data_IF_699824061881
#
_entry.id   IF_699824061881
#
_cell.length_a   1.000
_cell.length_b   1.000
_cell.length_c   1.000
_cell.angle_alpha   90.00
_cell.angle_beta   90.00
_cell.angle_gamma   90.00
#
_symmetry.space_group_name_H-M   'P 1'
#
loop_
_entity.id
_entity.type
_entity.pdbx_description
1 polymer ?
#
# COMPACT_ATOMS: atom_id res chain seq x y z
N UNK A 1 -12.78 -7.51 -9.74
CA UNK A 1 -11.00 -6.93 -9.85
C UNK A 1 -11.33 -5.75 -10.75
N UNK A 2 -10.43 -4.80 -10.14
CA UNK A 2 -10.22 -3.21 -10.89
C UNK A 2 -8.93 -3.81 -12.13
N UNK A 3 -7.73 -4.66 -11.80
CA UNK A 3 -7.00 -4.89 -12.71
C UNK A 3 -6.57 -5.93 -13.98
N UNK A 4 -5.74 -5.57 -14.79
CA UNK A 4 -6.16 -6.65 -16.00
C UNK A 4 -5.65 -7.99 -15.61
N UNK A 5 -5.40 -8.45 -13.94
CA UNK A 5 -5.28 -9.83 -13.76
C UNK A 5 -6.32 -10.43 -13.51
N UNK A 6 -7.67 -9.39 -13.71
CA UNK A 6 -9.14 -10.63 -13.71
C UNK A 6 -8.96 -11.58 -14.89
N UNK A 7 -7.90 -11.56 -16.09
CA UNK A 7 -7.93 -12.79 -16.66
C UNK A 7 -7.40 -14.00 -16.06
N UNK A 8 -6.68 -13.87 -15.29
CA UNK A 8 -6.23 -15.16 -14.33
C UNK A 8 -6.98 -15.66 -13.17
N UNK A 9 -8.13 -14.85 -12.77
CA UNK A 9 -9.30 -15.06 -12.43
C UNK A 9 -10.25 -15.89 -13.49
N UNK A 10 -11.07 -15.16 -14.25
CA UNK A 10 -11.51 -15.90 -15.42
C UNK A 10 -10.77 -16.92 -16.45
N UNK A 11 -9.35 -17.51 -15.81
CA UNK A 11 -8.96 -18.40 -16.31
C UNK A 11 -9.03 -19.60 -15.11
N UNK A 12 -9.08 -19.27 -14.32
CA UNK A 12 -9.15 -20.33 -12.94
C UNK A 12 -10.61 -21.11 -13.12
N UNK A 13 -11.61 -19.79 -13.11
CA UNK A 13 -13.20 -19.83 -13.43
C UNK A 13 -14.04 -20.94 -14.33
N UNK A 14 -12.75 -20.34 -15.47
CA UNK A 14 -13.15 -21.64 -16.70
C UNK A 14 -12.77 -22.78 -16.68
N UNK A 15 -11.73 -23.03 -15.78
CA UNK A 15 -11.22 -24.39 -15.57
C UNK A 15 -12.09 -25.26 -14.18
N UNK A 16 -12.61 -24.44 -13.22
CA UNK A 16 -13.73 -25.06 -12.51
C UNK A 16 -15.30 -25.52 -13.19
N UNK A 17 -15.44 -24.36 -13.76
CA UNK A 17 -16.95 -24.60 -15.10
C UNK A 17 -16.69 -26.08 -15.56
N UNK A 18 -15.27 -26.35 -16.10
CA UNK A 18 -15.03 -27.39 -16.97
C UNK A 18 -15.05 -28.76 -16.27
N UNK A 19 -14.20 -28.51 -15.25
CA UNK A 19 -13.62 -30.13 -14.14
C UNK A 19 -15.05 -30.24 -13.74
N UNK A 20 -15.47 -29.10 -12.93
CA UNK A 20 -16.70 -29.75 -12.11
C UNK A 20 -18.05 -29.17 -12.58
N UNK A 21 -18.52 -28.78 -14.07
CA UNK A 21 -19.47 -28.33 -14.18
C UNK A 21 -20.24 -27.41 -13.40
N UNK A 22 -19.42 -26.73 -13.26
CA UNK A 22 -19.80 -25.40 -12.09
C UNK A 22 -20.33 -24.35 -13.61
N UNK A 23 -21.23 -23.53 -12.62
CA UNK A 23 -22.22 -22.14 -13.99
C UNK A 23 -21.23 -20.73 -13.33
N UNK A 24 -20.05 -20.60 -12.58
CA UNK A 24 -20.05 -19.51 -12.72
C UNK A 24 -20.05 -18.80 -13.45
N UNK A 25 -20.31 -17.49 -13.24
CA UNK A 25 -20.50 -16.46 -14.03
C UNK A 25 -18.59 -15.66 -14.31
N UNK A 26 -18.16 -15.03 -15.39
CA UNK A 26 -17.23 -14.40 -15.56
C UNK A 26 -17.86 -13.03 -15.62
N UNK A 27 -17.53 -12.00 -14.76
CA UNK A 27 -17.61 -10.79 -14.59
C UNK A 27 -17.05 -9.88 -14.91
N UNK A 28 -17.15 -8.50 -15.40
CA UNK A 28 -16.09 -8.02 -15.75
C UNK A 28 -15.65 -6.94 -14.76
N UNK A 29 -14.60 -6.25 -15.29
CA UNK A 29 -13.98 -5.37 -14.26
C UNK A 29 -14.83 -4.31 -13.69
N UNK A 30 -14.19 -4.02 -12.18
CA UNK A 30 -15.48 -3.12 -11.45
C UNK A 30 -14.68 -1.71 -11.44
N UNK A 31 -15.81 -1.14 -11.77
CA UNK A 31 -15.58 -0.01 -12.29
C UNK A 31 -16.10 1.51 -11.08
N UNK A 32 -16.72 0.77 -9.88
CA UNK A 32 -17.29 1.72 -9.00
C UNK A 32 -16.06 2.58 -7.97
N UNK A 33 -16.50 3.38 -7.60
CA UNK A 33 -15.41 4.49 -6.90
C UNK A 33 -14.67 3.84 -6.37
N UNK A 34 -13.38 4.39 -5.98
CA UNK A 34 -12.32 3.79 -5.08
C UNK A 34 -12.72 3.68 -3.69
N UNK A 35 -13.37 4.92 -3.10
CA UNK A 35 -13.81 4.97 -1.84
C UNK A 35 -15.44 4.21 -1.47
N UNK A 36 -15.54 3.26 -2.36
CA UNK A 36 -17.01 2.69 -2.22
C UNK A 36 -16.55 1.45 -1.23
N UNK A 37 -15.46 0.63 -1.54
CA UNK A 37 -15.49 -0.61 -0.75
C UNK A 37 -14.44 -0.59 -0.67
N UNK A 38 -13.46 -2.00 0.22
CA UNK A 38 -12.38 -2.17 0.58
C UNK A 38 -11.47 -2.87 -0.42
N UNK A 39 -11.58 -2.44 -1.73
CA UNK A 39 -10.44 -3.38 -2.90
C UNK A 39 -9.50 -2.23 -3.16
N UNK A 40 -9.22 -1.26 -2.93
CA UNK A 40 -8.08 -0.30 -2.50
C UNK A 40 -7.09 -0.61 -1.65
N UNK A 41 -7.75 -1.41 -0.16
CA UNK A 41 -6.82 -1.52 0.76
C UNK A 41 -6.37 -2.80 0.54
N UNK A 42 -7.22 -3.94 -0.13
CA UNK A 42 -6.24 -5.03 -0.54
C UNK A 42 -5.25 -5.05 -1.47
N UNK A 43 -5.74 -3.92 -2.64
CA UNK A 43 -4.29 -3.63 -3.56
C UNK A 43 -2.81 -3.14 -2.88
N UNK A 44 -3.17 -2.36 -1.89
CA UNK A 44 -2.19 -1.31 -0.86
C UNK A 44 -1.31 -2.68 -0.14
N UNK A 45 -2.64 -3.44 0.33
CA UNK A 45 -1.10 -4.49 1.25
C UNK A 45 -1.17 -5.45 0.37
N UNK A 46 -1.15 -5.74 -0.98
CA UNK A 46 -0.50 -6.80 -2.09
C UNK A 46 0.87 -6.28 -2.21
N UNK A 47 0.57 -5.06 -2.73
CA UNK A 47 1.88 -4.17 -4.08
C UNK A 47 1.90 -2.39 -3.21
N UNK A 48 1.47 -2.34 -2.24
CA UNK A 48 1.43 -1.18 -1.71
C UNK A 48 3.12 -1.50 -0.30
N UNK A 49 3.69 0.08 -0.65
CA UNK A 49 4.75 -0.14 0.42
C UNK A 49 4.28 0.95 1.65
N UNK A 50 4.94 1.12 2.22
CA UNK A 50 5.11 2.63 3.50
C UNK A 50 6.47 2.65 3.87
N UNK A 51 6.75 4.18 3.03
CA UNK A 51 7.98 4.69 3.77
C UNK A 51 8.09 5.79 5.22
N UNK A 52 9.20 5.56 5.50
CA UNK A 52 9.41 7.02 6.51
C UNK A 52 10.85 7.25 6.53
N UNK A 53 11.40 8.16 6.49
CA UNK A 53 12.54 9.28 6.53
C UNK A 53 12.84 10.38 7.16
N UNK A 54 13.99 10.72 7.11
CA UNK A 54 14.09 12.13 7.70
C UNK A 54 15.27 12.88 6.92
N UNK A 55 15.63 14.24 7.15
CA UNK A 55 16.84 14.77 6.49
C UNK A 55 17.36 15.06 8.40
N UNK A 56 18.76 15.07 8.29
CA UNK A 56 19.50 15.78 9.63
C UNK A 56 19.94 17.17 9.11
N UNK A 57 20.07 18.15 10.24
CA UNK A 57 21.11 18.89 9.80
C UNK A 57 22.50 18.38 10.53
N UNK A 58 23.55 19.53 10.40
CA UNK A 58 24.68 19.18 10.59
C UNK A 58 24.86 18.57 12.37
N UNK A 59 24.13 19.16 12.88
CA UNK A 59 24.34 19.05 14.72
C UNK A 59 23.41 17.99 15.08
N UNK A 60 22.80 17.02 13.87
CA UNK A 60 22.12 15.57 14.23
C UNK A 60 20.55 16.00 14.08
N UNK A 61 19.68 17.24 13.87
CA UNK A 61 18.48 17.57 14.57
C UNK A 61 17.81 16.85 13.18
N UNK A 62 16.51 16.63 13.23
CA UNK A 62 15.70 16.31 12.21
C UNK A 62 15.11 17.83 11.23
N UNK A 63 15.19 18.11 10.20
CA UNK A 63 15.17 19.25 9.39
C UNK A 63 13.64 19.34 8.52
N UNK A 64 13.61 18.35 7.65
CA UNK A 64 12.60 17.55 6.75
C UNK A 64 11.80 16.15 6.71
N UNK A 65 10.78 15.88 6.96
CA UNK A 65 9.91 14.28 7.30
C UNK A 65 9.53 14.14 6.08
N UNK A 66 10.24 12.85 5.47
CA UNK A 66 9.94 12.14 4.47
C UNK A 66 9.10 10.88 4.85
N UNK A 67 7.40 11.00 4.55
CA UNK A 67 6.78 9.40 4.45
C UNK A 67 5.69 9.63 3.50
N UNK A 68 5.28 8.53 3.26
CA UNK A 68 4.49 7.83 1.87
C UNK A 68 4.19 6.95 1.79
N UNK A 69 3.03 6.38 1.27
CA UNK A 69 2.32 5.10 0.98
C UNK A 69 3.28 5.41 -0.40
N UNK A 70 3.35 4.06 -1.26
CA UNK A 70 3.76 3.65 -2.50
C UNK A 70 2.99 3.17 -3.62
N UNK A 71 2.22 2.91 -4.40
CA UNK A 71 1.98 1.88 -5.48
C UNK A 71 2.65 1.90 -6.58
N UNK A 72 3.35 0.80 -6.84
CA UNK A 72 4.29 0.08 -8.03
C UNK A 72 3.39 -0.63 -9.01
N UNK A 73 3.03 -0.56 -10.47
CA UNK A 73 2.56 -1.76 -11.20
C UNK A 73 3.55 -1.56 -12.25
N UNK A 74 3.98 -2.75 -13.40
CA UNK A 74 4.45 -2.81 -14.23
C UNK A 74 3.42 -1.60 -15.27
N UNK A 75 4.20 -0.83 -16.89
CA UNK A 75 3.58 -0.61 -16.80
C UNK A 75 2.46 -1.26 -18.10
N UNK A 76 2.75 -2.86 -18.83
CA UNK A 76 2.17 -3.51 -19.36
C UNK A 76 2.14 -4.96 -18.44
N UNK A 77 0.94 -5.64 -18.52
CA UNK A 77 0.74 -6.75 -18.07
C UNK A 77 1.24 -8.22 -18.86
N UNK A 78 2.35 -8.64 -18.28
CA UNK A 78 3.25 -9.35 -19.08
C UNK A 78 2.25 -10.71 -19.52
N UNK A 79 1.17 -11.16 -19.32
CA UNK A 79 0.11 -12.49 -19.54
C UNK A 79 -1.07 -11.68 -21.05
N UNK A 80 -1.51 -10.81 -20.78
CA UNK A 80 -2.31 -10.20 -21.53
C UNK A 80 -2.01 -8.67 -22.76
N UNK A 81 -0.94 -8.45 -22.35
CA UNK A 81 -0.64 -6.92 -22.73
C UNK A 81 -1.54 -5.77 -22.54
N UNK A 82 -2.15 -6.03 -21.65
CA UNK A 82 -3.39 -5.25 -20.94
C UNK A 82 -2.68 -4.16 -20.12
N UNK A 83 -2.35 -2.64 -20.30
CA UNK A 83 -2.41 -1.87 -19.90
C UNK A 83 -2.82 -1.24 -18.26
N UNK A 84 -1.56 -1.34 -17.38
CA UNK A 84 -1.81 -0.55 -15.78
C UNK A 84 -2.21 0.95 -15.89
N UNK A 85 -2.27 2.00 -17.11
CA UNK A 85 -2.61 2.91 -17.17
C UNK A 85 -4.16 3.64 -16.57
N UNK A 86 -4.83 2.46 -16.53
CA UNK A 86 -6.31 3.50 -16.52
C UNK A 86 -6.54 3.08 -15.17
N UNK A 87 -5.89 1.91 -14.21
CA UNK A 87 -6.19 1.78 -13.26
C UNK A 87 -5.22 2.54 -12.31
N UNK A 88 -3.89 2.55 -12.81
CA UNK A 88 -2.78 3.49 -11.79
C UNK A 88 -3.32 5.25 -11.48
N UNK A 89 -3.99 5.49 -13.26
CA UNK A 89 -4.39 7.07 -13.02
C UNK A 89 -5.87 7.26 -12.42
N UNK A 90 -6.64 6.22 -11.90
CA UNK A 90 -7.68 6.54 -11.44
C UNK A 90 -7.03 6.31 -9.80
N UNK A 91 -6.18 5.67 -9.59
CA UNK A 91 -5.71 5.54 -8.06
C UNK A 91 -4.72 7.28 -7.72
N UNK A 92 -4.01 7.43 -8.98
CA UNK A 92 -3.34 9.02 -8.95
C UNK A 92 -4.58 9.66 -8.18
N UNK A 93 -5.56 10.06 -9.48
CA UNK A 93 -6.33 10.73 -9.57
C UNK A 93 -7.10 11.00 -7.81
N UNK A 94 -7.50 9.64 -7.16
CA UNK A 94 -8.12 9.40 -6.04
C UNK A 94 -7.47 10.16 -4.82
N UNK A 95 -5.91 9.82 -4.88
CA UNK A 95 -5.09 10.63 -4.16
C UNK A 95 -4.66 12.09 -4.02
N UNK A 96 -5.28 12.49 -5.10
CA UNK A 96 -4.89 14.27 -5.92
C UNK A 96 -2.93 14.02 -6.08
N UNK A 97 -2.95 13.18 -6.71
CA UNK A 97 -0.98 13.20 -6.72
C UNK A 97 -1.13 12.51 -8.19
N UNK A 98 0.41 13.32 -8.64
CA UNK A 98 0.48 12.80 -10.05
C UNK A 98 1.10 11.73 -10.58
N UNK A 99 0.41 10.77 -11.52
CA UNK A 99 1.00 9.36 -11.77
C UNK A 99 2.48 9.18 -12.41
N UNK A 100 3.39 8.59 -11.81
CA UNK A 100 4.56 9.04 -12.37
C UNK A 100 4.74 7.50 -13.30
N UNK A 101 5.70 8.40 -14.10
CA UNK A 101 6.41 6.67 -15.06
C UNK A 101 7.48 6.38 -14.56
N UNK A 102 8.24 5.15 -14.78
CA UNK A 102 9.35 4.72 -13.86
C UNK A 102 10.02 3.79 -14.80
N UNK A 103 11.42 4.19 -14.84
CA UNK A 103 12.08 3.50 -15.88
C UNK A 103 13.07 2.76 -15.27
N UNK A 104 13.82 1.48 -14.72
CA UNK A 104 15.04 1.31 -14.40
C UNK A 104 16.03 -0.04 -15.19
N UNK A 105 16.69 0.37 -15.49
CA UNK A 105 17.61 -0.49 -16.55
C UNK A 105 18.39 -1.53 -15.35
N UNK A 106 17.83 -2.90 -15.68
CA UNK A 106 18.76 -3.88 -14.89
C UNK A 106 19.39 -5.18 -15.94
N UNK A 107 20.31 -5.63 -15.04
CA UNK A 107 21.29 -6.31 -16.30
C UNK A 107 20.58 -6.69 -17.49
N UNK A 108 19.38 -7.34 -17.72
CA UNK A 108 19.07 -8.50 -18.76
C UNK A 108 17.65 -7.45 -19.24
N UNK A 109 17.18 -6.33 -18.58
CA UNK A 109 15.85 -6.05 -19.05
C UNK A 109 15.71 -4.54 -18.87
N UNK A 110 14.88 -3.77 -19.32
CA UNK A 110 14.06 -2.66 -18.81
C UNK A 110 12.52 -2.42 -18.04
N UNK A 111 12.86 -2.52 -16.49
CA UNK A 111 12.00 -2.56 -15.77
C UNK A 111 11.23 -1.23 -15.96
N UNK A 112 9.80 -1.14 -16.59
CA UNK A 112 8.92 0.04 -17.21
C UNK A 112 7.38 0.02 -16.09
N UNK A 113 7.42 1.01 -15.31
CA UNK A 113 6.48 0.89 -13.90
C UNK A 113 5.85 2.48 -14.03
N UNK A 114 4.39 2.62 -13.21
CA UNK A 114 3.89 3.27 -12.85
C UNK A 114 3.73 3.29 -11.57
N UNK A 115 3.84 4.31 -11.00
CA UNK A 115 4.31 4.94 -9.51
C UNK A 115 3.46 5.68 -8.74
N UNK A 116 2.46 5.82 -8.02
CA UNK A 116 1.66 6.67 -7.27
C UNK A 116 2.45 6.88 -5.38
N UNK A 117 2.82 7.90 -5.34
CA UNK A 117 2.92 8.17 -4.08
C UNK A 117 2.16 8.92 -3.37
N UNK A 118 2.07 9.02 -1.76
CA UNK A 118 1.40 10.29 -0.84
C UNK A 118 2.15 11.20 -0.19
N UNK A 119 3.13 11.69 -1.02
CA UNK A 119 4.18 12.80 -0.44
C UNK A 119 3.20 14.21 0.26
N UNK A 120 2.00 14.80 0.11
CA UNK A 120 1.76 15.81 0.30
C UNK A 120 0.44 15.91 1.57
N UNK A 121 0.52 16.53 2.34
CA UNK A 121 -0.80 16.12 3.42
C UNK A 121 -1.75 16.53 3.14
N UNK A 122 -2.15 16.67 1.56
CA UNK A 122 -3.83 16.28 1.76
C UNK A 122 -3.54 14.72 0.60
N UNK A 123 -2.63 14.81 0.17
CA UNK A 123 -3.02 12.91 -0.24
C UNK A 123 -2.48 11.92 1.00
N UNK A 124 -1.66 12.37 1.90
CA UNK A 124 -2.02 11.40 3.53
C UNK A 124 -3.08 11.34 4.37
N UNK A 125 -3.79 12.59 4.19
CA UNK A 125 -5.09 12.75 4.91
C UNK A 125 -6.20 12.09 4.11
N UNK A 126 -5.86 12.02 2.45
CA UNK A 126 -7.38 11.30 1.76
C UNK A 126 -6.78 9.92 1.94
N UNK A 127 -5.58 9.14 2.23
CA UNK A 127 -4.96 7.86 2.12
C UNK A 127 -5.39 7.35 3.79
N UNK A 128 -5.32 8.49 4.45
CA UNK A 128 -5.14 7.45 5.86
C UNK A 128 -7.08 7.54 6.25
N UNK A 129 -7.66 8.88 5.74
CA UNK A 129 -9.48 8.41 5.79
C UNK A 129 -10.02 7.21 4.83
N UNK A 130 -9.29 6.89 4.31
CA UNK A 130 -9.76 5.73 3.49
C UNK A 130 -9.56 4.47 4.21
N UNK A 131 -8.11 4.25 4.91
CA UNK A 131 -7.77 3.53 5.78
C UNK A 131 -8.56 2.95 6.76
N UNK A 132 -8.84 4.27 7.22
CA UNK A 132 -9.06 3.79 8.70
C UNK A 132 -11.00 3.42 8.48
N UNK A 133 -11.55 3.76 7.01
CA UNK A 133 -12.96 3.10 6.74
C UNK A 133 -12.57 1.49 6.36
N UNK A 134 -11.55 1.26 5.24
CA UNK A 134 -10.82 -0.10 5.09
C UNK A 134 -9.59 -0.21 5.29
N UNK A 135 -9.45 -1.29 6.85
CA UNK A 135 -8.45 -1.05 7.05
C UNK A 135 -7.30 -2.31 6.36
N UNK A 136 -5.65 -2.51 6.26
CA UNK A 136 -5.39 -3.39 5.87
C UNK A 136 -5.42 -4.99 6.96
N UNK A 137 -5.20 -5.82 6.18
CA UNK A 137 -5.20 -6.51 6.85
C UNK A 137 -3.50 -7.94 6.80
N UNK A 138 -2.90 -7.04 6.73
CA UNK A 138 -1.17 -7.42 6.20
C UNK A 138 -0.68 -7.20 7.75
N UNK A 139 0.48 -7.61 7.78
CA UNK A 139 1.01 -6.39 8.95
C UNK A 139 1.49 -5.34 8.68
N UNK A 140 1.15 -4.58 7.36
CA UNK A 140 1.14 -3.49 6.48
C UNK A 140 0.07 -2.44 7.99
N UNK A 141 -0.78 -3.07 8.45
CA UNK A 141 -1.82 -2.35 9.28
C UNK A 141 -0.97 -1.58 10.32
N UNK A 142 -0.24 -1.70 10.74
CA UNK A 142 0.88 -1.31 11.68
C UNK A 142 1.42 0.23 11.00
N UNK A 143 1.38 0.51 10.30
CA UNK A 143 1.27 1.56 9.15
C UNK A 143 0.78 2.64 9.49
N UNK A 144 -0.41 2.17 9.61
CA UNK A 144 -1.65 3.23 9.69
C UNK A 144 -1.65 4.09 10.93
N UNK A 145 -1.76 3.85 12.28
CA UNK A 145 -1.37 4.77 13.39
C UNK A 145 0.14 5.38 13.05
N UNK A 146 1.18 4.65 12.66
CA UNK A 146 2.46 5.54 12.73
C UNK A 146 2.50 6.74 11.66
N UNK A 147 1.30 6.55 10.57
CA UNK A 147 1.47 7.29 9.81
C UNK A 147 0.32 8.47 9.73
N UNK A 148 -0.68 8.23 10.77
CA UNK A 148 -1.28 9.25 11.68
C UNK A 148 -0.79 10.30 12.38
N UNK A 149 0.18 9.40 13.21
CA UNK A 149 1.58 10.32 14.42
C UNK A 149 2.09 11.26 13.42
N UNK A 150 2.41 10.39 11.77
CA UNK A 150 3.57 11.66 11.07
C UNK A 150 2.48 12.49 10.81
N UNK A 151 1.53 12.51 10.36
CA UNK A 151 0.97 13.36 9.80
C UNK A 151 0.21 14.34 10.90
N UNK A 152 0.24 14.56 12.00
CA UNK A 152 0.13 15.00 13.03
C UNK A 152 1.56 15.89 13.60
N UNK A 153 2.77 15.08 13.88
CA UNK A 153 3.98 15.57 13.64
C UNK A 153 3.79 16.66 12.34
N UNK A 154 3.83 16.32 10.92
CA UNK A 154 4.04 17.16 10.31
C UNK A 154 3.65 18.88 10.14
N UNK A 155 2.16 18.50 10.42
CA UNK A 155 1.41 20.05 10.96
C UNK A 155 2.03 20.44 12.28
N UNK A 156 2.27 20.19 13.21
CA UNK A 156 3.26 21.12 14.74
C UNK A 156 4.64 21.28 14.29
N UNK A 157 5.68 20.76 13.63
CA UNK A 157 6.50 20.49 13.67
C UNK A 157 7.29 20.08 14.83
N UNK A 158 6.58 19.20 15.20
CA UNK A 158 7.04 18.91 16.77
C UNK A 158 8.29 18.10 16.04
N UNK A 159 8.55 17.67 14.83
CA UNK A 159 9.95 16.60 14.66
C UNK A 159 10.90 17.18 14.47
N UNK A 160 11.13 18.87 14.66
CA UNK A 160 12.47 19.77 14.77
C UNK A 160 12.48 19.96 16.31
N UNK A 161 11.95 19.79 17.52
CA UNK A 161 12.23 19.92 18.91
C UNK A 161 13.13 18.54 19.24
N UNK A 162 14.34 18.75 19.97
CA UNK A 162 14.79 17.87 20.53
C UNK A 162 14.18 16.57 21.02
N UNK A 163 13.30 16.87 21.84
CA UNK A 163 12.45 15.27 22.00
C UNK A 163 11.68 14.88 20.71
N UNK A 164 11.42 15.40 19.47
CA UNK A 164 11.16 14.96 18.40
C UNK A 164 11.57 13.72 17.57
N UNK A 165 13.19 13.70 17.88
CA UNK A 165 13.98 12.81 17.05
C UNK A 165 13.76 11.34 17.82
N UNK A 166 13.71 11.13 19.32
CA UNK A 166 13.25 10.36 19.82
C UNK A 166 11.94 9.66 19.31
N UNK A 167 11.33 10.34 19.11
CA UNK A 167 9.48 9.78 19.18
C UNK A 167 9.58 9.17 17.76
N UNK A 168 10.60 9.71 16.90
CA UNK A 168 10.76 9.70 15.11
C UNK A 168 11.27 8.43 14.97
N UNK A 169 12.57 7.58 15.87
CA UNK A 169 13.13 6.63 16.23
C UNK A 169 11.64 5.01 16.56
N UNK A 170 11.63 6.03 17.64
CA UNK A 170 10.32 5.36 18.28
C UNK A 170 9.46 4.26 17.08
N UNK A 171 8.86 5.67 16.74
CA UNK A 171 7.58 5.55 15.21
C UNK A 171 8.04 4.62 14.39
N UNK A 172 9.86 4.57 14.00
CA UNK A 172 10.41 3.97 12.74
C UNK A 172 10.76 2.32 13.17
N UNK A 173 10.50 2.40 14.54
CA UNK A 173 10.84 0.86 15.20
C UNK A 173 9.51 -0.01 15.19
N UNK A 174 8.07 0.90 15.27
CA UNK A 174 7.05 0.93 15.59
C UNK A 174 6.02 0.09 13.64
N UNK A 175 6.86 1.18 13.05
CA UNK A 175 6.25 0.98 11.03
C UNK A 175 7.30 -0.48 10.55
N UNK A 176 8.30 -0.78 11.15
CA UNK A 176 9.61 -1.59 10.64
C UNK A 176 9.45 -2.95 11.47
N UNK A 177 9.00 -3.71 10.91
CA UNK A 177 8.14 -5.09 10.94
C UNK A 177 9.57 -5.72 10.28
N UNK A 178 10.59 -6.14 11.26
CA UNK A 178 11.38 -7.17 11.30
C UNK A 178 10.59 -8.69 11.56
N UNK A 179 10.17 -9.16 10.92
CA UNK A 179 9.85 -10.81 10.73
C UNK A 179 11.02 -11.22 11.13
N UNK A 180 11.19 -11.85 12.74
CA UNK A 180 11.88 -12.75 13.14
C UNK A 180 12.10 -13.63 12.02
N UNK A 181 12.77 -14.34 10.55
CA UNK A 181 12.57 -14.83 10.00
C UNK A 181 13.81 -15.91 10.34
N UNK A 182 14.26 -15.49 11.67
CA UNK A 182 15.55 -16.64 11.90
C UNK A 182 14.24 -17.44 13.35
N UNK A 183 14.32 -19.14 13.23
CA UNK A 183 13.71 -19.45 13.89
C UNK A 183 12.08 -20.05 13.19
N UNK A 184 11.88 -20.98 12.26
CA UNK A 184 10.79 -21.94 12.12
C UNK A 184 9.33 -22.16 12.38
N UNK A 185 9.38 -20.95 13.12
CA UNK A 185 8.25 -20.96 13.76
C UNK A 185 6.97 -19.87 13.32
N UNK A 186 5.85 -19.75 12.68
CA UNK A 186 4.70 -19.24 12.29
C UNK A 186 4.54 -18.79 13.61
N UNK A 187 4.98 -17.46 14.60
CA UNK A 187 4.15 -16.78 15.57
C UNK A 187 3.54 -15.76 14.60
N UNK A 188 2.42 -15.99 14.23
CA UNK A 188 1.40 -15.39 14.05
C UNK A 188 1.36 -13.97 15.37
N UNK A 189 2.10 -12.75 15.29
CA UNK A 189 2.06 -11.78 16.51
C UNK A 189 0.62 -11.81 16.91
N UNK A 190 -0.30 -11.90 18.13
CA UNK A 190 -0.93 -11.51 18.46
C UNK A 190 -1.87 -10.46 18.67
N UNK A 191 -1.12 -9.12 18.26
CA UNK A 191 -1.69 -8.09 17.81
C UNK A 191 -2.13 -8.07 16.15
N UNK A 192 -2.14 -8.91 15.15
CA UNK A 192 -2.39 -9.64 13.84
C UNK A 192 -2.91 -10.08 14.11
N UNK A 193 -3.40 -11.32 15.01
CA UNK A 193 -4.45 -12.28 15.48
C UNK A 193 -5.72 -11.00 15.31
N UNK A 194 -5.72 -10.47 16.59
CA UNK A 194 -6.88 -9.31 17.12
C UNK A 194 -6.91 -8.40 15.99
N UNK A 195 -6.22 -7.90 15.33
CA UNK A 195 -6.56 -7.18 14.43
C UNK A 195 -7.77 -7.53 13.55
N UNK A 196 -7.30 -8.86 12.96
CA UNK A 196 -8.36 -9.67 12.10
C UNK A 196 -9.36 -10.01 12.58
N UNK A 197 -9.35 -10.32 13.64
CA UNK A 197 -10.98 -10.60 14.58
C UNK A 197 -11.66 -9.63 14.77
N UNK A 198 -10.92 -8.63 14.85
CA UNK A 198 -11.83 -7.18 15.37
C UNK A 198 -12.64 -6.89 14.13
N UNK A 199 -11.97 -6.75 12.75
CA UNK A 199 -12.13 -6.26 11.50
C UNK A 199 -12.86 -7.39 11.15
N UNK A 200 -12.98 -8.70 11.00
CA UNK A 200 -13.67 -9.53 10.76
C UNK A 200 -14.11 -10.75 11.55
N UNK A 201 -15.28 -9.94 11.91
CA UNK A 201 -15.95 -11.00 13.29
C UNK A 201 -16.54 -12.27 12.60
N UNK A 202 -16.38 -13.34 12.69
CA UNK A 202 -16.91 -14.30 11.89
C UNK A 202 -17.52 -15.04 12.85
#
# INVERSE_FOLDING_TARGET
MRTPKIEALHRMIRWFNLKYDYKIPLLDLDHSLLNSNSWLSGFIDADGSFYLNWLYDKKGKATSLQYYMRISQRQVYHRGNAPYFSIMSNISNFFSVPLRSRERKRNNYVEKSYEVRTGSYISNYILLSYLINYPLFSYKFRAVPVQIELLQMSISKEYKLDSGLAKLLSLKEKQNFKSNLELGAYSYDKDHLDHILKNFPF
#
